data_IF_289595962552
#
_entry.id   IF_289595962552
#
_cell.length_a   1.000
_cell.length_b   1.000
_cell.length_c   1.000
_cell.angle_alpha   90.00
_cell.angle_beta   90.00
_cell.angle_gamma   90.00
#
_symmetry.space_group_name_H-M   'P 1'
#
loop_
_entity.id
_entity.type
_entity.pdbx_description
1 polymer ?
#
# COMPACT_ATOMS: atom_id res chain seq x y z
N UNK A 1 0.45 -26.61 12.43
CA UNK A 1 1.22 -26.51 10.90
C UNK A 1 0.34 -24.93 10.65
N UNK A 2 1.93 -23.93 10.09
CA UNK A 2 1.61 -22.65 9.66
C UNK A 2 1.39 -23.03 7.83
N UNK A 3 0.43 -22.71 7.75
CA UNK A 3 -0.11 -22.51 5.89
C UNK A 3 1.51 -22.08 5.38
N UNK A 4 1.64 -22.57 3.96
CA UNK A 4 2.58 -22.42 3.38
C UNK A 4 2.31 -21.07 2.29
N UNK A 5 2.03 -19.72 2.72
CA UNK A 5 1.37 -18.86 1.71
C UNK A 5 1.95 -17.78 1.90
N UNK A 6 3.46 -18.12 1.75
CA UNK A 6 4.44 -17.22 1.28
C UNK A 6 4.90 -16.09 2.05
N UNK A 7 4.02 -15.45 2.93
CA UNK A 7 3.67 -14.15 4.09
C UNK A 7 4.68 -14.49 4.51
N UNK A 8 5.71 -13.22 5.25
CA UNK A 8 6.30 -13.35 5.87
C UNK A 8 5.82 -12.97 7.74
N UNK A 9 4.23 -12.59 7.52
CA UNK A 9 3.82 -11.95 8.68
C UNK A 9 2.29 -12.19 8.15
N UNK A 10 1.50 -11.90 9.31
CA UNK A 10 0.10 -12.50 9.28
C UNK A 10 -0.83 -12.05 10.53
N UNK A 11 -1.68 -11.26 10.33
CA UNK A 11 -2.54 -10.70 11.26
C UNK A 11 -3.89 -11.22 11.69
N UNK A 12 -4.23 -11.82 12.94
CA UNK A 12 -5.68 -12.11 12.83
C UNK A 12 -7.21 -10.70 12.73
N UNK A 13 -8.03 -11.00 12.84
CA UNK A 13 -9.26 -10.59 12.81
C UNK A 13 -8.57 -9.44 14.18
N UNK A 14 -9.59 -7.73 13.74
CA UNK A 14 -9.29 -6.98 14.87
C UNK A 14 -10.54 -7.10 15.61
N UNK A 15 -10.32 -7.42 17.22
CA UNK A 15 -10.89 -7.64 18.17
C UNK A 15 -11.41 -6.21 18.74
N UNK A 16 -12.69 -5.36 18.44
CA UNK A 16 -12.67 -3.96 18.79
C UNK A 16 -13.40 -4.01 20.01
N UNK A 17 -13.26 -3.33 21.27
CA UNK A 17 -14.23 -2.97 22.48
C UNK A 17 -14.07 -1.92 22.47
N UNK A 18 -15.11 -1.04 24.05
CA UNK A 18 -15.19 -0.29 24.55
C UNK A 18 -15.28 0.00 25.93
N UNK A 19 -13.99 0.51 25.84
CA UNK A 19 -13.98 0.63 27.51
C UNK A 19 -14.93 1.68 28.35
N UNK A 20 -15.28 1.82 29.78
CA UNK A 20 -16.15 2.28 30.60
C UNK A 20 -15.67 3.61 30.61
N UNK A 21 -14.88 3.76 30.00
CA UNK A 21 -14.96 5.83 29.82
C UNK A 21 -14.88 5.74 28.55
N UNK A 22 -15.61 5.25 27.59
CA UNK A 22 -15.92 5.18 25.96
C UNK A 22 -14.56 5.48 25.12
N UNK A 23 -13.93 4.52 25.41
CA UNK A 23 -12.36 4.99 24.95
C UNK A 23 -12.27 3.32 24.35
N UNK A 24 -11.94 3.50 22.71
CA UNK A 24 -11.84 2.21 21.85
C UNK A 24 -10.64 1.91 21.29
N UNK A 25 -10.67 0.52 22.16
CA UNK A 25 -9.64 -0.50 22.32
C UNK A 25 -9.52 -1.45 20.95
N UNK A 26 -8.62 -1.46 20.29
CA UNK A 26 -8.55 -2.62 19.13
C UNK A 26 -7.00 -3.18 19.21
N UNK A 27 -7.49 -4.53 19.20
CA UNK A 27 -6.85 -5.67 19.49
C UNK A 27 -6.72 -6.49 18.32
N UNK A 28 -5.25 -7.13 17.88
CA UNK A 28 -5.28 -8.22 17.27
C UNK A 28 -3.57 -8.70 17.48
N UNK A 29 -3.92 -10.11 17.09
CA UNK A 29 -2.73 -10.81 17.22
C UNK A 29 -1.61 -10.75 15.66
N UNK A 30 -0.24 -10.79 15.97
CA UNK A 30 0.14 -11.04 14.92
C UNK A 30 1.36 -12.19 14.87
N UNK A 31 1.65 -12.60 14.02
CA UNK A 31 1.84 -14.23 14.07
C UNK A 31 3.64 -13.86 12.79
N UNK A 32 4.48 -14.33 12.55
CA UNK A 32 5.91 -14.05 12.08
C UNK A 32 6.60 -14.60 12.21
N UNK A 33 7.37 -15.04 11.07
CA UNK A 33 8.23 -16.34 10.91
C UNK A 33 9.62 -15.49 10.85
N UNK A 34 10.25 -16.17 12.10
CA UNK A 34 11.77 -15.77 12.12
C UNK A 34 12.85 -16.46 11.18
N UNK A 35 12.83 -17.33 10.47
CA UNK A 35 13.69 -17.39 9.68
C UNK A 35 13.59 -17.10 7.90
N UNK A 36 12.87 -15.84 7.81
CA UNK A 36 12.53 -15.25 6.51
C UNK A 36 13.25 -13.86 6.66
N UNK A 37 13.92 -13.27 5.99
CA UNK A 37 15.11 -12.29 5.40
C UNK A 37 13.95 -11.22 5.95
N UNK A 38 12.45 -10.72 5.85
CA UNK A 38 11.87 -9.58 6.24
C UNK A 38 11.96 -9.92 7.98
N UNK A 39 12.65 -10.68 8.69
CA UNK A 39 12.54 -10.72 10.66
C UNK A 39 13.18 -9.58 10.70
N UNK A 40 14.43 -8.62 9.98
CA UNK A 40 14.81 -7.38 10.55
C UNK A 40 13.98 -6.45 10.08
N UNK A 41 13.24 -6.29 9.40
CA UNK A 41 12.31 -5.12 8.74
C UNK A 41 11.24 -5.53 10.30
N UNK A 42 10.40 -6.47 10.41
CA UNK A 42 9.91 -7.13 11.66
C UNK A 42 10.47 -6.31 12.91
N UNK A 43 11.28 -6.56 13.29
CA UNK A 43 12.46 -6.70 14.54
C UNK A 43 12.41 -5.21 14.65
N UNK A 44 12.52 -4.21 13.38
CA UNK A 44 12.79 -2.96 13.49
C UNK A 44 11.04 -2.11 13.89
N UNK A 45 10.28 -2.57 13.02
CA UNK A 45 8.65 -1.93 13.42
C UNK A 45 8.55 -2.20 14.54
N UNK A 46 8.66 -3.56 15.27
CA UNK A 46 8.32 -3.63 16.18
C UNK A 46 8.78 -2.57 17.65
N UNK A 47 10.16 -2.75 17.29
CA UNK A 47 10.76 -2.12 18.71
C UNK A 47 10.56 -0.14 18.20
N UNK A 48 10.89 -0.10 17.00
CA UNK A 48 10.66 1.35 16.99
C UNK A 48 8.95 1.97 17.46
N UNK A 49 8.00 1.22 16.95
CA UNK A 49 6.51 1.15 17.54
C UNK A 49 6.44 1.68 18.85
N UNK A 50 7.17 0.50 19.41
CA UNK A 50 6.79 0.24 21.31
C UNK A 50 8.00 1.83 21.64
N UNK A 51 9.20 2.28 21.41
CA UNK A 51 10.29 3.09 21.49
C UNK A 51 9.24 4.79 21.14
N UNK A 52 8.25 4.71 19.90
CA UNK A 52 7.80 5.98 19.67
C UNK A 52 6.61 6.08 20.91
N UNK A 53 5.87 4.81 21.01
CA UNK A 53 4.31 4.99 22.19
C UNK A 53 5.26 5.17 23.16
N UNK A 54 6.50 4.82 23.95
CA UNK A 54 7.01 5.36 24.84
C UNK A 54 7.53 6.65 24.90
N UNK A 55 7.70 7.48 24.06
CA UNK A 55 8.33 8.51 23.82
C UNK A 55 6.96 9.48 23.79
N UNK A 56 5.73 8.97 23.94
CA UNK A 56 4.90 10.09 23.88
C UNK A 56 4.47 10.98 22.69
N UNK A 57 4.78 10.10 21.58
CA UNK A 57 4.33 10.57 20.05
C UNK A 57 3.42 10.37 19.62
N UNK A 58 2.45 11.63 19.41
CA UNK A 58 0.77 11.65 19.44
C UNK A 58 0.30 10.46 18.21
N UNK A 59 1.05 10.11 17.67
CA UNK A 59 0.44 8.89 16.37
C UNK A 59 0.15 7.56 16.90
N UNK A 60 1.22 7.49 18.51
CA UNK A 60 1.64 6.11 18.75
C UNK A 60 0.48 6.14 20.34
N UNK A 61 0.07 6.86 20.49
CA UNK A 61 -0.48 7.20 22.22
C UNK A 61 -1.38 5.90 22.47
N UNK A 62 -1.04 5.19 23.09
CA UNK A 62 -1.67 4.11 23.64
C UNK A 62 -1.64 2.88 22.53
N UNK A 63 -0.97 2.97 21.60
CA UNK A 63 -0.46 1.78 20.78
C UNK A 63 0.78 1.10 21.80
N UNK A 64 0.16 -0.55 22.24
CA UNK A 64 1.84 -1.35 22.78
C UNK A 64 1.43 -2.58 21.78
N UNK A 65 2.50 -2.36 21.65
CA UNK A 65 2.83 -4.26 21.15
C UNK A 65 3.43 -5.33 22.33
N UNK A 66 2.75 -6.36 22.43
CA UNK A 66 3.10 -6.96 23.53
C UNK A 66 3.81 -8.11 23.40
N UNK A 67 4.97 -8.97 23.31
CA UNK A 67 5.38 -9.83 23.01
C UNK A 67 6.19 -10.78 24.28
N UNK A 68 5.88 -11.67 24.09
CA UNK A 68 7.11 -12.64 25.34
C UNK A 68 8.45 -12.84 25.55
N UNK A 69 9.27 -13.08 26.51
CA UNK A 69 10.39 -12.53 26.98
C UNK A 69 11.20 -13.45 25.90
N UNK A 70 10.85 -14.84 25.43
CA UNK A 70 11.36 -15.73 24.55
C UNK A 70 11.24 -15.37 23.52
N UNK A 71 10.27 -14.83 22.97
CA UNK A 71 10.22 -14.57 21.47
C UNK A 71 10.59 -13.51 20.94
N UNK A 72 10.68 -12.33 21.77
CA UNK A 72 11.75 -11.06 21.65
C UNK A 72 13.14 -11.69 21.75
N UNK A 73 13.34 -12.42 22.33
CA UNK A 73 14.85 -12.60 22.09
C UNK A 73 14.89 -13.46 20.82
N UNK A 74 13.57 -14.32 20.36
CA UNK A 74 13.86 -15.21 19.48
C UNK A 74 14.49 -14.37 17.99
N UNK A 75 13.40 -13.44 18.06
CA UNK A 75 12.99 -12.42 16.50
C UNK A 75 14.53 -11.78 16.48
N UNK A 76 15.22 -11.11 18.26
CA UNK A 76 16.30 -10.47 17.98
C UNK A 76 17.44 -10.48 17.78
N UNK A 77 17.74 -12.37 17.89
CA UNK A 77 18.81 -13.52 17.41
C UNK A 77 18.44 -13.65 15.83
N UNK A 78 16.80 -13.70 15.54
CA UNK A 78 16.88 -13.81 14.15
C UNK A 78 16.97 -12.47 13.20
N UNK A 79 16.94 -11.30 14.02
CA UNK A 79 17.04 -10.38 13.30
C UNK A 79 18.37 -9.77 12.99
N UNK A 80 19.13 -10.19 14.04
CA UNK A 80 21.17 -10.12 14.27
C UNK A 80 21.48 -10.71 13.18
N UNK A 81 20.98 -12.04 12.98
CA UNK A 81 21.91 -13.23 12.08
C UNK A 81 21.16 -13.14 10.69
N UNK A 82 20.09 -11.95 10.35
CA UNK A 82 19.20 -11.65 8.77
C UNK A 82 20.31 -10.81 8.46
N UNK A 83 21.29 -10.99 7.53
CA UNK A 83 21.91 -10.55 6.41
C UNK A 83 21.22 -9.15 6.02
N UNK A 84 21.41 -7.89 6.98
CA UNK A 84 20.49 -6.42 6.50
C UNK A 84 21.10 -6.60 4.81
N UNK A 85 19.98 -6.94 4.04
CA UNK A 85 19.70 -6.71 2.65
C UNK A 85 19.22 -5.10 2.08
N UNK A 86 20.04 -4.50 1.90
CA UNK A 86 19.43 -3.28 1.38
C UNK A 86 17.87 -3.46 0.86
N UNK A 87 16.79 -2.41 0.70
CA UNK A 87 15.94 -2.83 0.42
C UNK A 87 15.71 -2.44 -1.76
N UNK A 88 16.77 -2.76 -2.17
CA UNK A 88 17.14 -2.80 -3.63
C UNK A 88 17.33 -4.37 -4.01
N UNK A 89 16.77 -5.38 -3.09
CA UNK A 89 16.64 -7.09 -3.48
C UNK A 89 15.67 -7.33 -3.78
N UNK A 90 15.77 -7.39 -5.65
CA UNK A 90 14.95 -7.93 -6.46
C UNK A 90 14.46 -9.15 -5.96
N UNK A 91 12.53 -8.92 -5.78
CA UNK A 91 12.50 -10.76 -5.30
C UNK A 91 11.97 -11.95 -6.61
N UNK A 92 12.65 -11.24 -7.38
CA UNK A 92 12.02 -12.11 -8.53
C UNK A 92 13.46 -13.12 -8.90
N UNK A 93 14.72 -13.13 -7.62
CA UNK A 93 15.73 -14.07 -7.38
C UNK A 93 15.31 -15.13 -6.79
N UNK A 94 14.58 -15.23 -5.81
CA UNK A 94 14.47 -16.73 -4.78
C UNK A 94 13.38 -17.85 -4.90
N UNK A 95 13.13 -17.69 -6.15
CA UNK A 95 12.24 -18.98 -7.20
C UNK A 95 13.46 -19.53 -7.91
N UNK A 96 14.93 -19.19 -8.08
CA UNK A 96 15.46 -20.00 -9.16
C UNK A 96 16.44 -20.56 -7.97
N UNK A 97 16.10 -21.73 -7.31
CA UNK A 97 16.51 -23.00 -6.76
C UNK A 97 16.00 -24.33 -7.44
N UNK A 98 15.48 -24.48 -8.28
CA UNK A 98 15.18 -26.19 -8.43
C UNK A 98 16.05 -26.29 -9.94
N UNK A 99 16.80 -27.54 -10.22
CA UNK A 99 17.75 -27.81 -11.46
C UNK A 99 16.58 -28.61 -12.00
N UNK A 100 16.40 -28.40 -13.24
CA UNK A 100 15.93 -29.66 -14.84
C UNK A 100 15.48 -28.53 -15.76
N UNK A 101 15.47 -28.54 -16.90
CA UNK A 101 16.27 -29.07 -17.93
C UNK A 101 16.73 -28.19 -19.38
N UNK A 102 17.45 -28.76 -19.99
CA UNK A 102 17.96 -28.02 -20.97
C UNK A 102 16.88 -28.17 -22.44
N UNK A 103 16.62 -27.63 -22.72
CA UNK A 103 16.18 -27.33 -24.59
C UNK A 103 16.45 -26.51 -25.34
N UNK A 104 17.82 -26.14 -26.08
CA UNK A 104 18.03 -25.44 -27.34
C UNK A 104 17.09 -25.53 -28.62
N UNK A 105 16.91 -23.69 -29.26
CA UNK A 105 16.47 -24.02 -30.33
C UNK A 105 17.06 -22.51 -30.76
N UNK A 106 17.42 -22.59 -31.49
CA UNK A 106 18.34 -21.70 -32.55
C UNK A 106 17.20 -20.68 -33.34
N UNK A 107 17.56 -19.52 -33.56
CA UNK A 107 17.82 -18.10 -34.92
C UNK A 107 16.82 -18.60 -35.86
N UNK A 108 16.31 -16.74 -35.83
CA UNK A 108 16.60 -16.33 -37.02
C UNK A 108 16.19 -14.92 -36.77
N UNK A 109 17.25 -13.74 -37.24
CA UNK A 109 17.29 -12.92 -37.67
C UNK A 109 15.47 -12.15 -38.51
N UNK A 110 15.65 -10.36 -38.25
CA UNK A 110 15.33 -9.48 -39.64
C UNK A 110 15.29 -8.07 -38.34
N UNK A 111 16.44 -7.60 -38.59
CA UNK A 111 16.91 -5.81 -38.08
C UNK A 111 15.48 -5.11 -38.75
N UNK A 112 14.91 -4.34 -37.92
CA UNK A 112 14.55 -2.97 -38.05
C UNK A 112 14.69 -2.29 -37.22
N UNK A 113 15.41 -1.42 -37.14
CA UNK A 113 15.29 0.18 -35.80
C UNK A 113 14.68 -0.17 -34.72
N UNK A 114 15.57 -0.72 -33.37
CA UNK A 114 15.44 -0.38 -32.28
C UNK A 114 16.09 0.73 -31.90
N UNK A 115 14.93 1.77 -31.61
CA UNK A 115 14.79 2.69 -30.53
C UNK A 115 15.26 2.26 -29.49
N UNK A 116 16.19 2.50 -28.33
CA UNK A 116 16.64 1.26 -27.27
C UNK A 116 15.58 0.85 -26.89
N UNK A 117 15.48 -0.11 -26.53
CA UNK A 117 14.23 -0.79 -25.60
C UNK A 117 14.56 -0.06 -24.04
N UNK A 118 13.58 1.48 -23.77
CA UNK A 118 13.10 1.62 -22.44
C UNK A 118 13.20 0.01 -21.70
N UNK A 119 13.90 0.01 -20.52
CA UNK A 119 13.76 -0.78 -19.77
C UNK A 119 12.48 -1.08 -19.05
N UNK A 120 11.97 -2.16 -19.69
CA UNK A 120 10.38 -2.36 -19.06
C UNK A 120 10.85 -2.42 -17.53
N UNK A 121 11.00 -1.32 -16.81
CA UNK A 121 10.75 -1.57 -15.25
C UNK A 121 9.31 -1.93 -15.19
N UNK A 122 9.45 -2.82 -14.48
CA UNK A 122 8.04 -4.06 -14.34
C UNK A 122 7.39 -3.10 -12.99
N UNK A 123 6.56 -1.99 -13.24
CA UNK A 123 5.24 -1.97 -12.44
C UNK A 123 5.05 -2.50 -10.81
N UNK A 124 5.18 -1.81 -9.70
CA UNK A 124 4.88 -2.63 -8.37
C UNK A 124 4.02 -2.15 -8.31
N UNK A 125 2.77 -2.72 -7.66
CA UNK A 125 1.41 -2.50 -7.06
C UNK A 125 1.75 -1.74 -5.91
N UNK A 126 1.25 -0.68 -5.59
CA UNK A 126 1.65 0.29 -4.46
C UNK A 126 -0.07 0.45 -3.91
N UNK A 127 -0.12 0.95 -2.81
CA UNK A 127 -1.28 1.43 -1.90
C UNK A 127 -2.04 2.51 -1.54
N UNK A 128 -2.61 2.37 -1.41
CA UNK A 128 -2.87 4.03 -0.26
C UNK A 128 -4.50 3.50 0.55
N UNK A 129 -5.24 4.44 1.60
CA UNK A 129 -6.61 4.30 2.37
C UNK A 129 -6.85 6.08 2.17
N UNK A 130 -8.08 5.77 1.61
CA UNK A 130 -8.49 7.02 1.04
C UNK A 130 -10.10 7.10 2.61
N UNK A 131 -10.05 7.79 3.58
CA UNK A 131 -10.54 8.23 4.76
C UNK A 131 -11.26 9.19 4.15
N UNK A 132 -12.79 9.20 4.28
CA UNK A 132 -14.06 10.44 4.00
C UNK A 132 -15.08 10.81 5.52
N UNK A 133 -14.71 11.97 5.90
CA UNK A 133 -15.81 12.43 6.90
C UNK A 133 -16.60 13.45 5.99
N UNK A 134 -18.14 12.64 6.66
CA UNK A 134 -19.03 13.61 5.46
C UNK A 134 -20.31 13.91 6.95
N UNK A 135 -21.30 14.39 6.45
CA UNK A 135 -22.57 14.22 6.85
C UNK A 135 -23.41 13.14 7.22
N UNK A 136 -24.08 12.32 7.28
CA UNK A 136 -24.45 11.24 6.97
C UNK A 136 -25.70 11.24 5.94
N UNK A 137 -25.30 10.57 4.58
CA UNK A 137 -26.35 11.25 3.43
C UNK A 137 -27.91 10.93 3.44
N UNK A 138 -28.54 11.30 3.18
CA UNK A 138 -30.10 11.21 3.15
C UNK A 138 -30.63 9.37 2.83
N UNK A 139 -31.16 8.61 3.19
CA UNK A 139 -31.37 7.38 2.84
C UNK A 139 -31.57 7.65 1.11
N UNK A 140 -30.63 6.98 0.36
CA UNK A 140 -30.98 6.78 -1.29
C UNK A 140 -30.00 7.71 -2.21
N UNK A 141 -29.60 8.05 -1.08
CA UNK A 141 -28.69 9.53 -1.80
C UNK A 141 -27.27 8.90 -1.63
N UNK A 142 -26.33 9.67 -2.80
CA UNK A 142 -24.66 8.73 -2.81
C UNK A 142 -24.75 9.70 -2.39
N UNK A 143 -23.23 9.38 -1.20
CA UNK A 143 -22.74 10.26 -0.67
C UNK A 143 -20.92 10.25 -1.37
N UNK A 144 -20.59 11.47 -0.63
CA UNK A 144 -19.01 11.76 -0.68
C UNK A 144 -18.11 10.57 -1.08
N UNK A 145 -18.00 9.90 0.05
CA UNK A 145 -17.73 8.06 -0.04
C UNK A 145 -17.30 7.28 -1.64
N UNK A 146 -18.43 7.12 -1.91
CA UNK A 146 -19.42 6.58 -2.91
C UNK A 146 -18.62 7.29 -4.30
N UNK A 147 -19.00 8.78 -4.32
CA UNK A 147 -18.49 9.52 -5.22
C UNK A 147 -16.66 9.89 -5.16
N UNK A 148 -16.31 9.75 -4.08
CA UNK A 148 -14.95 9.24 -3.90
C UNK A 148 -13.97 7.97 -4.86
N UNK A 149 -14.88 6.90 -4.37
CA UNK A 149 -14.54 5.50 -5.32
C UNK A 149 -14.49 5.51 -6.22
N UNK A 150 -15.85 5.99 -6.73
CA UNK A 150 -16.25 5.89 -8.13
C UNK A 150 -15.15 6.82 -9.33
N UNK A 151 -14.84 8.23 -9.08
CA UNK A 151 -13.77 8.92 -9.06
C UNK A 151 -12.24 8.34 -9.34
N UNK A 152 -12.08 6.92 -7.99
CA UNK A 152 -10.64 6.46 -7.82
C UNK A 152 -10.63 5.55 -8.97
N UNK A 153 -11.89 5.13 -8.95
CA UNK A 153 -12.35 4.11 -10.35
C UNK A 153 -11.84 4.49 -11.50
N UNK A 154 -12.77 5.67 -11.75
CA UNK A 154 -12.57 6.34 -13.20
C UNK A 154 -11.64 6.44 -13.63
N UNK A 155 -10.36 7.14 -12.51
CA UNK A 155 -9.08 7.22 -13.10
C UNK A 155 -7.66 5.68 -13.06
N UNK A 156 -8.84 4.62 -13.18
CA UNK A 156 -7.85 4.00 -13.42
C UNK A 156 -7.49 2.79 -12.14
N UNK A 157 -7.16 3.14 -11.34
CA UNK A 157 -6.98 2.45 -9.67
C UNK A 157 -8.05 2.03 -9.02
N UNK A 158 -8.03 0.58 -8.72
CA UNK A 158 -8.96 -0.32 -7.77
C UNK A 158 -9.07 0.02 -6.81
N UNK A 159 -10.42 -0.08 -6.47
CA UNK A 159 -10.74 0.41 -4.62
C UNK A 159 -11.62 -1.01 -4.35
N UNK A 160 -11.35 -1.16 -2.66
CA UNK A 160 -11.56 -2.41 -2.09
C UNK A 160 -13.35 -1.61 -1.99
N UNK A 161 -13.71 -2.25 -0.94
CA UNK A 161 -15.31 -1.51 -0.28
C UNK A 161 -14.99 -0.70 0.75
N UNK A 162 -16.09 0.40 0.84
CA UNK A 162 -16.41 0.88 1.78
C UNK A 162 -16.98 0.56 2.82
N UNK A 163 -16.02 0.83 4.39
CA UNK A 163 -16.44 0.88 5.11
C UNK A 163 -17.25 1.83 6.16
N UNK A 164 -17.96 2.16 6.43
CA UNK A 164 -18.38 3.12 6.79
C UNK A 164 -18.77 3.04 8.60
N UNK A 165 -18.91 4.02 9.67
CA UNK A 165 -19.69 3.98 10.89
C UNK A 165 -19.73 5.65 10.88
N UNK A 166 -21.20 5.56 11.54
CA UNK A 166 -21.60 7.02 12.13
C UNK A 166 -21.36 7.17 13.35
N UNK A 167 -20.81 8.17 13.94
CA UNK A 167 -20.82 8.86 14.75
C UNK A 167 -21.79 9.37 16.14
N UNK A 168 -21.11 9.75 16.81
CA UNK A 168 -22.61 10.55 17.41
C UNK A 168 -23.30 12.01 17.20
N UNK A 169 -22.51 12.41 16.34
CA UNK A 169 -22.15 13.66 15.79
C UNK A 169 -23.28 13.75 14.57
N UNK A 170 -23.71 12.45 13.82
CA UNK A 170 -24.32 11.88 12.35
C UNK A 170 -23.03 12.03 11.52
N UNK A 171 -22.12 12.11 11.86
CA UNK A 171 -20.70 12.65 10.86
C UNK A 171 -20.81 10.78 10.47
N UNK A 172 -20.43 10.37 9.03
CA UNK A 172 -20.02 9.43 8.51
C UNK A 172 -18.57 9.27 8.43
N UNK A 173 -17.89 8.25 8.83
CA UNK A 173 -16.26 8.29 8.98
C UNK A 173 -16.64 6.82 7.98
N UNK A 174 -15.65 7.19 6.40
CA UNK A 174 -15.76 5.83 5.35
C UNK A 174 -14.68 5.49 5.25
N UNK A 175 -14.12 4.64 4.81
CA UNK A 175 -12.50 3.92 4.58
C UNK A 175 -12.64 2.95 3.59
N UNK A 176 -11.91 3.48 2.64
CA UNK A 176 -11.65 2.34 1.39
C UNK A 176 -9.85 2.47 1.25
N UNK A 177 -10.13 1.05 0.60
CA UNK A 177 -8.27 0.87 -0.46
C UNK A 177 -8.55 1.56 -1.70
N UNK A 178 -7.23 1.37 -1.97
CA UNK A 178 -7.25 1.91 -3.51
C UNK A 178 -5.81 0.94 -3.46
N UNK A 179 -5.48 0.51 -4.46
CA UNK A 179 -4.42 -0.39 -4.92
C UNK A 179 -4.71 0.33 -7.18
N UNK A 180 -2.79 0.50 -7.32
CA UNK A 180 -2.74 0.81 -8.91
C UNK A 180 -0.90 0.43 -8.97
N UNK A 181 -0.80 0.67 -9.78
CA UNK A 181 0.64 -0.40 -10.58
C UNK A 181 1.22 1.24 -11.08
N UNK A 182 2.72 1.38 -10.84
CA UNK A 182 2.87 2.30 -11.47
C UNK A 182 3.83 2.19 -12.79
N UNK A 183 3.31 1.42 -13.50
CA UNK A 183 3.28 1.14 -14.94
C UNK A 183 2.08 1.28 -15.62
N UNK A 184 1.15 1.63 -15.19
CA UNK A 184 -0.43 1.71 -15.71
C UNK A 184 -0.33 2.57 -16.63
N UNK A 185 -0.94 2.57 -17.93
CA UNK A 185 -0.71 3.55 -18.44
C UNK A 185 -1.62 5.29 -17.72
N UNK A 186 -2.69 4.38 -16.96
CA UNK A 186 -3.54 5.70 -16.31
C UNK A 186 -2.82 6.06 -15.04
N UNK A 187 -1.59 6.06 -15.01
CA UNK A 187 -0.63 6.19 -13.94
C UNK A 187 -0.97 8.50 -13.28
N UNK A 188 -0.75 8.82 -14.94
CA UNK A 188 -1.03 10.28 -14.91
C UNK A 188 -2.28 10.51 -14.19
N UNK A 189 -3.62 10.48 -14.27
CA UNK A 189 -4.73 10.06 -14.22
C UNK A 189 -5.03 9.90 -12.66
N UNK A 190 -4.33 8.44 -12.36
CA UNK A 190 -4.48 8.12 -10.70
C UNK A 190 -3.75 8.79 -10.06
N UNK A 191 -2.73 9.36 -10.22
CA UNK A 191 -2.01 10.79 -9.16
C UNK A 191 -2.25 12.14 -9.54
N UNK A 192 -3.63 12.51 -10.46
CA UNK A 192 -3.55 13.56 -10.13
C UNK A 192 -5.39 13.29 -9.30
N UNK A 193 -5.64 12.68 -9.51
CA UNK A 193 -7.24 11.56 -8.69
C UNK A 193 -7.08 11.80 -7.30
N UNK A 194 -6.41 10.90 -7.09
CA UNK A 194 -5.61 10.68 -5.28
C UNK A 194 -5.16 12.55 -4.90
N UNK A 195 -4.54 12.98 -5.64
CA UNK A 195 -3.87 14.39 -5.52
C UNK A 195 -5.01 15.17 -5.05
N UNK A 196 -6.17 15.30 -6.30
CA UNK A 196 -7.25 15.97 -5.91
C UNK A 196 -8.50 15.60 -4.84
N UNK A 197 -8.61 14.13 -4.59
CA UNK A 197 -9.31 13.83 -3.14
C UNK A 197 -8.72 14.29 -2.04
N UNK A 198 -7.40 14.26 -1.87
CA UNK A 198 -6.76 14.68 -0.84
C UNK A 198 -6.80 16.21 -0.71
N UNK A 199 -7.30 16.75 -1.35
CA UNK A 199 -7.18 18.40 -1.12
C UNK A 199 -8.96 19.03 -1.03
N UNK A 200 -9.73 18.16 -1.19
CA UNK A 200 -10.81 18.22 -0.96
C UNK A 200 -11.41 18.16 0.75
N UNK A 201 -11.98 19.26 1.15
CA UNK A 201 -12.53 18.43 2.76
C UNK A 201 -13.47 17.64 2.77
N UNK A 202 -12.90 17.27 4.43
CA UNK A 202 -13.39 15.83 5.03
C UNK A 202 -12.76 14.84 4.48
N UNK A 203 -11.72 14.73 3.27
CA UNK A 203 -10.94 13.96 2.75
C UNK A 203 -9.38 13.69 3.06
N UNK A 204 -8.67 12.12 3.24
CA UNK A 204 -7.64 12.48 3.40
C UNK A 204 -6.97 10.72 2.87
N UNK A 205 -6.23 10.87 2.18
CA UNK A 205 -4.93 10.08 1.65
C UNK A 205 -3.86 10.04 2.49
N UNK A 206 -3.52 8.74 2.95
CA UNK A 206 -2.94 7.93 3.34
C UNK A 206 -2.28 7.02 2.50
N UNK A 207 -0.67 7.02 1.89
CA UNK A 207 -0.14 6.89 1.19
C UNK A 207 1.35 7.23 1.92
N UNK A 208 2.08 5.66 1.45
CA UNK A 208 3.27 5.98 1.81
C UNK A 208 3.79 7.20 1.21
N UNK A 209 4.98 8.21 1.98
CA UNK A 209 5.48 8.97 1.06
C UNK A 209 6.69 8.90 0.17
N UNK A 210 7.11 7.67 0.24
CA UNK A 210 7.79 7.31 -1.05
C UNK A 210 6.91 6.84 -2.69
N UNK A 211 5.74 6.14 -2.39
CA UNK A 211 5.23 5.93 -2.99
C UNK A 211 4.48 7.04 -3.69
N UNK A 212 4.05 7.91 -2.76
CA UNK A 212 3.54 9.28 -3.73
C UNK A 212 4.31 9.95 -4.37
N UNK A 213 5.65 9.97 -3.75
CA UNK A 213 6.62 11.02 -4.57
C UNK A 213 6.71 10.36 -6.15
N UNK A 214 7.23 8.63 -6.30
CA UNK A 214 7.56 8.08 -7.14
C UNK A 214 6.06 8.15 -8.20
N UNK A 215 4.78 7.85 -7.71
CA UNK A 215 3.34 8.04 -8.15
C UNK A 215 3.56 9.46 -8.84
N UNK A 216 3.99 10.53 -8.40
CA UNK A 216 3.93 11.93 -8.92
C UNK A 216 4.73 12.00 -10.03
N UNK A 217 6.02 11.68 -9.90
CA UNK A 217 7.24 11.30 -10.61
C UNK A 217 6.84 10.92 -12.14
N UNK A 218 6.47 9.85 -11.79
CA UNK A 218 6.04 9.20 -12.92
C UNK A 218 4.66 9.88 -13.56
N UNK A 219 3.69 10.42 -13.28
CA UNK A 219 2.90 11.03 -13.43
C UNK A 219 3.17 12.03 -14.24
N UNK A 220 4.13 12.79 -13.98
CA UNK A 220 4.16 13.89 -14.87
C UNK A 220 5.33 13.16 -16.17
N UNK A 221 5.94 12.28 -16.14
CA UNK A 221 6.46 11.93 -17.46
C UNK A 221 6.12 11.53 -18.28
N UNK A 222 4.63 10.90 -17.76
CA UNK A 222 4.17 10.83 -18.91
C UNK A 222 2.96 11.68 -19.47
N UNK A 223 2.62 12.79 -18.98
CA UNK A 223 2.14 14.16 -19.12
C UNK A 223 2.89 14.97 -20.12
N UNK A 224 3.96 14.84 -20.14
CA UNK A 224 5.32 15.29 -20.81
C UNK A 224 5.32 14.90 -21.94
N UNK A 225 5.22 13.12 -22.47
CA UNK A 225 5.23 12.81 -23.20
C UNK A 225 4.09 12.44 -23.97
N UNK A 226 2.51 13.12 -24.40
CA UNK A 226 1.91 13.25 -24.45
C UNK A 226 1.23 14.63 -25.20
N UNK A 227 2.14 14.96 -26.72
CA UNK A 227 1.83 16.06 -27.05
C UNK A 227 0.40 16.35 -26.88
N UNK A 228 -0.69 17.66 -26.51
CA UNK A 228 -1.81 17.89 -26.68
C UNK A 228 -2.30 17.77 -27.71
N UNK A 229 -2.87 17.00 -27.63
CA UNK A 229 -3.79 16.80 -29.44
C UNK A 229 -4.39 17.99 -29.93
N UNK A 230 -4.16 18.90 -30.10
CA UNK A 230 -4.79 20.03 -30.72
C UNK A 230 -6.07 19.86 -31.37
N UNK A 231 -6.89 20.51 -30.24
CA UNK A 231 -8.28 20.73 -30.87
C UNK A 231 -8.42 21.71 -32.20
N UNK A 232 -8.21 21.58 -32.88
CA UNK A 232 -8.66 22.29 -34.42
C UNK A 232 -10.31 22.40 -34.68
N UNK A 233 -10.28 23.41 -34.36
CA UNK A 233 -11.79 23.82 -34.51
C UNK A 233 -11.89 24.35 -35.74
N UNK A 234 -12.43 23.46 -36.19
CA UNK A 234 -13.02 23.76 -37.50
C UNK A 234 -14.30 25.01 -37.23
N UNK A 235 -14.02 25.71 -38.06
CA UNK A 235 -14.87 26.75 -38.20
C UNK A 235 -15.93 26.74 -39.52
#
# INVERSE_FOLDING_TARGET
MLDQSGYSMQTSEIRSTVDAQGIRRAEFDMNYRNDQPDIAIIHAVITNTNARAEGGQEMYIGVKIVESEADRATRQVAAEAAAIQPHNRDRSQDIAAKPAAAVTLEVARTERAETPPRAVVDGVEKQAIVKVEEVEPKAGVRGQAEAVKSAINASGAKTGEILSIIDEQGIRHSEMKVSYRTDQPEIAKVSNTLDAVARQSGNHVIEHSSDRAERREIGKGYEMAQPQHSQEITR
#
